data_IF_358980395749
#
_entry.id   IF_358980395749
#
_cell.length_a   1.000
_cell.length_b   1.000
_cell.length_c   1.000
_cell.angle_alpha   90.00
_cell.angle_beta   90.00
_cell.angle_gamma   90.00
#
_symmetry.space_group_name_H-M   'P 1'
#
loop_
_entity.id
_entity.type
_entity.pdbx_description
1 polymer ?
#
# COMPACT_ATOMS: atom_id res chain seq x y z
N UNK A 1 -14.45 -10.37 -22.54
CA UNK A 1 -14.36 -11.29 -22.08
C UNK A 1 -16.06 -11.59 -21.37
N UNK A 2 -16.09 -13.00 -21.81
CA UNK A 2 -17.29 -13.46 -21.15
C UNK A 2 -17.01 -13.30 -19.78
N UNK A 3 -18.41 -12.85 -19.28
CA UNK A 3 -18.42 -13.39 -17.55
C UNK A 3 -18.43 -14.76 -17.17
N UNK A 4 -17.51 -15.42 -16.92
CA UNK A 4 -17.76 -16.31 -15.76
C UNK A 4 -19.05 -16.42 -15.29
N UNK A 5 -19.76 -17.73 -15.45
CA UNK A 5 -20.98 -18.07 -15.10
C UNK A 5 -20.94 -19.29 -13.84
N UNK A 6 -20.46 -18.88 -12.72
CA UNK A 6 -20.15 -19.76 -11.63
C UNK A 6 -21.52 -20.71 -11.10
N UNK A 7 -20.89 -22.14 -10.24
CA UNK A 7 -21.83 -22.35 -9.61
C UNK A 7 -22.39 -22.20 -7.73
N UNK A 8 -22.53 -21.29 -7.87
CA UNK A 8 -22.12 -20.72 -6.09
C UNK A 8 -21.36 -19.37 -6.11
N UNK A 9 -20.84 -19.75 -5.13
CA UNK A 9 -20.16 -18.09 -4.21
C UNK A 9 -18.76 -18.35 -5.28
N UNK A 10 -18.15 -16.91 -5.42
CA UNK A 10 -16.58 -17.24 -5.96
C UNK A 10 -15.61 -17.00 -4.96
N UNK A 11 -14.91 -18.40 -4.71
CA UNK A 11 -14.00 -18.64 -3.14
C UNK A 11 -12.74 -18.13 -4.13
N UNK A 12 -12.32 -17.61 -5.03
CA UNK A 12 -10.87 -16.88 -5.05
C UNK A 12 -10.92 -15.62 -4.15
N UNK A 13 -9.78 -15.69 -3.40
CA UNK A 13 -8.70 -14.62 -2.48
C UNK A 13 -8.36 -13.59 -3.31
N UNK A 14 -8.69 -12.72 -3.59
CA UNK A 14 -7.38 -11.58 -4.20
C UNK A 14 -6.78 -10.74 -3.03
N UNK A 15 -5.31 -10.81 -3.11
CA UNK A 15 -4.59 -9.80 -2.18
C UNK A 15 -3.90 -9.12 -3.06
N UNK A 16 -3.46 -7.58 -2.69
CA UNK A 16 -3.20 -6.65 -3.48
C UNK A 16 -2.46 -5.96 -2.44
N UNK A 17 -0.99 -5.94 -2.14
CA UNK A 17 -0.31 -5.33 -1.14
C UNK A 17 0.81 -4.62 -1.85
N UNK A 18 1.07 -3.66 -0.85
CA UNK A 18 1.81 -2.15 -1.44
C UNK A 18 2.56 -2.25 -0.37
N UNK A 19 4.10 -1.61 -0.75
CA UNK A 19 5.40 -1.51 0.23
C UNK A 19 5.29 0.01 -0.26
N UNK A 20 5.24 0.93 -0.16
CA UNK A 20 6.28 2.58 -0.49
C UNK A 20 6.65 3.05 0.16
N UNK A 21 7.73 4.02 -0.14
CA UNK A 21 8.90 4.81 0.14
C UNK A 21 9.11 5.91 -0.50
N UNK A 22 9.22 7.07 0.46
CA UNK A 22 9.27 8.19 0.55
C UNK A 22 10.64 8.81 1.34
N UNK A 23 11.89 9.07 0.73
CA UNK A 23 13.54 9.37 1.09
C UNK A 23 13.44 10.84 1.30
N UNK A 24 14.53 11.47 1.94
CA UNK A 24 14.33 12.75 2.33
C UNK A 24 15.64 12.95 3.00
N UNK A 25 16.25 14.30 2.49
CA UNK A 25 17.63 14.23 3.14
C UNK A 25 17.39 15.28 4.23
N UNK A 26 17.57 15.03 5.21
CA UNK A 26 17.65 16.41 6.70
C UNK A 26 19.06 16.67 7.26
N UNK A 27 19.74 17.71 6.95
CA UNK A 27 21.01 17.92 7.41
C UNK A 27 21.11 17.82 8.88
N UNK A 28 20.08 18.12 10.05
CA UNK A 28 20.66 18.81 10.88
C UNK A 28 19.87 17.86 12.02
N UNK A 29 20.02 17.66 13.12
CA UNK A 29 18.81 16.83 13.94
C UNK A 29 17.69 17.91 14.42
N UNK A 30 17.93 18.90 14.47
CA UNK A 30 15.94 19.68 14.51
C UNK A 30 15.44 19.41 13.17
N UNK A 31 16.36 19.11 11.86
CA UNK A 31 15.48 18.54 10.06
C UNK A 31 15.02 17.56 10.46
N UNK A 32 15.85 16.51 11.01
CA UNK A 32 14.97 15.47 10.90
C UNK A 32 14.27 15.14 12.37
N UNK A 33 14.15 15.77 13.20
CA UNK A 33 12.65 15.97 13.67
C UNK A 33 11.93 16.56 13.53
N UNK A 34 11.80 17.29 12.59
CA UNK A 34 11.07 18.65 11.63
C UNK A 34 10.36 17.10 10.91
N UNK A 35 11.41 16.55 10.11
CA UNK A 35 11.00 15.42 8.69
C UNK A 35 9.69 14.90 9.36
N UNK A 36 10.41 13.76 10.80
CA UNK A 36 9.54 12.92 11.63
C UNK A 36 8.26 13.56 11.95
N UNK A 37 8.09 15.00 12.19
CA UNK A 37 7.06 15.60 12.71
C UNK A 37 6.33 15.37 11.18
N UNK A 38 6.62 15.69 10.54
CA UNK A 38 6.07 16.26 9.15
C UNK A 38 5.04 15.05 8.87
N UNK A 39 5.84 13.60 8.38
CA UNK A 39 5.60 12.51 8.53
C UNK A 39 4.37 11.85 8.92
N UNK A 40 4.57 12.18 10.94
CA UNK A 40 3.60 12.04 11.69
C UNK A 40 2.38 12.71 11.45
N UNK A 41 2.20 14.14 10.81
CA UNK A 41 0.99 14.35 10.60
C UNK A 41 0.77 13.98 9.60
N UNK A 42 1.27 13.84 8.06
CA UNK A 42 0.81 13.51 6.91
C UNK A 42 0.21 12.13 6.41
N UNK A 43 1.12 11.61 7.95
CA UNK A 43 0.03 9.68 7.78
C UNK A 43 -0.15 9.20 9.54
N UNK A 44 -0.67 10.13 9.87
CA UNK A 44 -1.80 9.82 11.31
C UNK A 44 -2.40 9.23 11.24
N UNK A 45 -2.85 8.14 12.02
CA UNK A 45 -4.13 7.53 12.10
C UNK A 45 -5.45 7.82 11.27
N UNK A 46 -5.74 8.90 11.80
CA UNK A 46 -6.70 9.82 11.07
C UNK A 46 -6.99 9.82 9.62
N UNK A 47 -6.03 10.30 9.23
CA UNK A 47 -6.21 10.36 7.46
C UNK A 47 -5.82 9.04 6.85
N UNK A 48 -5.17 7.80 7.37
CA UNK A 48 -4.66 6.56 7.10
C UNK A 48 -6.22 6.05 6.77
N UNK A 49 -7.15 6.26 8.13
CA UNK A 49 -8.26 5.94 8.08
C UNK A 49 -9.18 6.64 7.10
N UNK A 50 -9.12 7.92 6.57
CA UNK A 50 -10.09 8.25 5.40
C UNK A 50 -9.60 7.41 4.18
N UNK A 51 -7.81 7.29 3.67
CA UNK A 51 -7.80 6.44 2.69
C UNK A 51 -8.11 5.78 2.37
N UNK A 52 -8.36 4.45 3.31
CA UNK A 52 -8.31 3.20 3.26
C UNK A 52 -10.22 3.20 3.62
N UNK A 53 -10.98 3.90 3.86
CA UNK A 53 -12.21 4.27 3.84
C UNK A 53 -12.87 4.43 2.27
N UNK A 54 -12.43 5.49 1.89
CA UNK A 54 -12.29 5.74 0.39
C UNK A 54 -12.10 4.46 -0.95
N UNK A 55 -10.47 3.97 -0.03
CA UNK A 55 -10.27 2.21 -0.55
C UNK A 55 -11.61 1.14 -0.59
N UNK A 56 -12.13 1.52 0.71
CA UNK A 56 -13.62 0.32 0.87
C UNK A 56 -14.26 0.94 -0.49
N UNK A 57 -15.09 2.39 -0.18
CA UNK A 57 -16.02 2.81 -1.00
C UNK A 57 -15.40 2.31 -2.60
N UNK A 58 -14.33 2.62 -2.91
CA UNK A 58 -14.04 2.42 -4.70
C UNK A 58 -14.33 0.79 -5.06
N UNK A 59 -14.01 -0.22 -3.95
CA UNK A 59 -13.71 -1.35 -4.22
C UNK A 59 -15.16 -2.26 -4.43
N UNK A 60 -16.12 -1.48 -3.73
CA UNK A 60 -17.68 -1.62 -3.51
C UNK A 60 -17.67 -2.73 -2.10
N UNK A 61 -16.52 -2.67 -1.25
CA UNK A 61 -16.82 -3.18 0.06
C UNK A 61 -17.69 -2.29 1.67
N UNK A 62 -18.42 -3.33 2.07
CA UNK A 62 -18.83 -2.30 3.47
C UNK A 62 -17.88 -2.77 4.86
N UNK A 63 -17.34 -1.57 5.06
CA UNK A 63 -16.79 -1.22 6.16
C UNK A 63 -17.69 -2.07 7.95
N UNK A 64 -16.82 -3.02 8.12
CA UNK A 64 -17.44 -3.70 9.48
C UNK A 64 -16.74 -3.32 10.98
N UNK A 65 -15.66 -2.94 10.85
CA UNK A 65 -14.92 -2.62 12.33
C UNK A 65 -14.01 -1.84 11.78
N UNK A 66 -13.51 -0.91 12.12
CA UNK A 66 -12.36 0.29 12.09
C UNK A 66 -11.43 -0.03 13.17
N UNK A 67 -10.28 -0.60 13.34
CA UNK A 67 -9.16 -0.40 13.93
C UNK A 67 -7.91 0.29 14.11
N UNK A 68 -7.74 1.70 15.01
CA UNK A 68 -6.39 1.87 14.33
C UNK A 68 -5.51 2.48 15.49
N UNK A 69 -4.44 3.09 15.55
CA UNK A 69 -3.04 3.56 16.50
C UNK A 69 -2.31 4.11 16.01
N UNK A 70 -2.31 5.37 16.72
CA UNK A 70 -0.75 6.21 16.38
C UNK A 70 0.02 5.60 17.57
N UNK A 71 1.57 5.37 17.09
CA UNK A 71 2.52 4.87 18.08
C UNK A 71 3.79 5.80 18.80
N UNK A 72 3.90 6.07 19.53
CA UNK A 72 5.01 6.54 20.32
C UNK A 72 6.48 5.99 20.07
N UNK A 73 7.45 6.53 19.71
CA UNK A 73 7.77 7.83 19.38
C UNK A 73 7.02 8.52 17.90
N UNK A 74 6.65 7.41 16.81
CA UNK A 74 6.27 7.74 15.33
C UNK A 74 5.86 6.53 15.26
N UNK A 75 4.43 6.83 14.35
CA UNK A 75 3.96 5.86 12.77
C UNK A 75 2.79 5.51 13.68
N UNK A 76 1.78 4.93 12.41
CA UNK A 76 0.22 4.44 12.49
C UNK A 76 -0.18 3.36 12.03
N UNK A 77 -0.90 2.85 12.54
CA UNK A 77 -1.58 1.41 12.27
C UNK A 77 -3.16 2.08 12.02
N UNK A 78 -3.40 1.49 10.69
CA UNK A 78 -5.30 1.12 10.34
C UNK A 78 -5.38 -0.18 10.07
N UNK A 79 -6.66 -0.79 10.25
CA UNK A 79 -7.29 -2.11 9.88
C UNK A 79 -8.60 -2.05 9.88
N UNK A 80 -9.09 -1.78 8.67
CA UNK A 80 -10.33 -1.98 8.47
C UNK A 80 -10.72 -3.06 7.78
N UNK A 81 -11.93 -3.94 8.91
CA UNK A 81 -12.74 -5.47 8.49
C UNK A 81 -14.06 -4.58 7.23
N UNK A 82 -13.95 -5.79 6.24
CA UNK A 82 -14.78 -5.69 5.61
C UNK A 82 -15.70 -6.69 4.79
N UNK A 83 -16.81 -6.55 4.20
CA UNK A 83 -17.60 -6.74 3.97
C UNK A 83 -18.34 -7.19 2.38
N UNK A 84 -18.23 -7.91 1.65
CA UNK A 84 -18.43 -7.65 0.14
C UNK A 84 -20.26 -7.48 -0.08
N UNK A 85 -20.78 -8.73 0.94
CA UNK A 85 -22.23 -8.45 1.06
C UNK A 85 -22.77 -7.40 1.74
N UNK A 86 -24.27 -6.91 1.58
CA UNK A 86 -24.84 -5.57 2.40
C UNK A 86 -24.83 -6.49 3.38
N UNK A 87 -25.21 -5.70 4.72
CA UNK A 87 -25.56 -5.98 5.95
C UNK A 87 -26.69 -6.07 5.90
N UNK A 88 -27.22 -7.44 6.54
CA UNK A 88 -28.68 -7.52 6.54
C UNK A 88 -29.49 -6.79 7.68
N UNK A 89 -30.00 -5.54 8.24
CA UNK A 89 -30.85 -4.76 8.86
C UNK A 89 -31.74 -5.84 10.13
N UNK A 90 -31.77 -7.05 9.44
CA UNK A 90 -32.50 -8.12 10.95
C UNK A 90 -31.03 -8.87 11.12
N UNK A 91 -30.07 -8.50 10.68
CA UNK A 91 -29.12 -9.66 11.57
C UNK A 91 -28.41 -8.64 12.69
N UNK A 92 -29.39 -7.59 12.73
CA UNK A 92 -28.22 -6.50 14.29
C UNK A 92 -29.00 -7.03 14.99
N UNK A 93 -28.84 -7.39 16.73
CA UNK A 93 -29.07 -7.69 17.68
C UNK A 93 -30.00 -6.02 18.20
N UNK A 94 -31.33 -6.40 18.08
CA UNK A 94 -32.47 -5.35 18.65
C UNK A 94 -32.98 -5.50 19.97
N UNK A 95 -32.07 -6.35 20.71
CA UNK A 95 -32.53 -6.82 22.06
C UNK A 95 -32.09 -5.60 23.21
N UNK A 96 -33.05 -5.09 24.33
CA UNK A 96 -32.30 -3.80 24.78
C UNK A 96 -31.49 -4.63 26.25
N UNK A 97 -31.10 -6.10 26.04
CA UNK A 97 -29.91 -6.86 26.95
C UNK A 97 -28.47 -5.73 26.68
N UNK A 98 -27.88 -6.17 27.74
CA UNK A 98 -25.86 -5.53 27.66
C UNK A 98 -25.58 -6.44 26.54
N UNK A 99 -25.54 -6.01 25.74
CA UNK A 99 -25.59 -7.16 24.61
C UNK A 99 -24.22 -8.10 24.98
N UNK A 100 -24.17 -9.22 24.22
CA UNK A 100 -22.25 -9.98 24.52
C UNK A 100 -21.54 -9.08 24.90
N UNK A 101 -20.90 -9.21 25.91
CA UNK A 101 -19.06 -7.86 25.37
C UNK A 101 -18.68 -8.16 24.45
N UNK A 102 -18.50 -7.01 23.52
CA UNK A 102 -17.86 -7.36 22.44
C UNK A 102 -17.30 -8.79 21.82
N UNK A 103 -18.07 -9.43 21.58
CA UNK A 103 -17.21 -10.97 21.33
C UNK A 103 -16.08 -10.31 20.42
N UNK A 104 -14.81 -11.12 21.19
CA UNK A 104 -13.89 -9.96 20.32
C UNK A 104 -13.71 -10.35 18.74
N UNK A 105 -13.52 -8.98 18.32
CA UNK A 105 -13.46 -8.50 16.67
C UNK A 105 -13.00 -9.12 15.92
N UNK A 106 -11.77 -10.95 16.57
CA UNK A 106 -11.47 -11.93 16.12
C UNK A 106 -12.25 -12.93 15.32
N UNK A 107 -13.74 -13.11 15.37
CA UNK A 107 -14.46 -14.28 14.95
C UNK A 107 -14.61 -14.19 13.93
N UNK A 108 -13.87 -13.54 13.10
CA UNK A 108 -14.18 -13.24 11.47
C UNK A 108 -12.92 -13.39 10.16
N UNK A 109 -11.98 -13.72 10.40
CA UNK A 109 -10.41 -13.55 10.20
C UNK A 109 -10.68 -14.31 8.42
N UNK A 110 -11.77 -15.14 8.26
CA UNK A 110 -12.71 -15.66 6.96
C UNK A 110 -12.82 -14.35 6.53
N UNK A 111 -13.08 -13.12 7.03
CA UNK A 111 -13.65 -11.88 6.07
C UNK A 111 -12.42 -10.97 5.71
N UNK A 112 -12.49 -10.06 4.34
CA UNK A 112 -11.89 -9.50 3.70
C UNK A 112 -11.21 -7.89 4.46
N UNK A 113 -10.25 -7.86 4.17
CA UNK A 113 -9.51 -6.67 5.15
C UNK A 113 -8.67 -5.48 4.31
N UNK A 114 -8.87 -4.48 4.80
CA UNK A 114 -7.67 -3.87 4.16
C UNK A 114 -6.87 -3.10 5.43
N UNK A 115 -5.47 -3.19 5.57
CA UNK A 115 -4.70 -2.65 6.61
C UNK A 115 -3.75 -1.59 5.99
N UNK A 116 -2.73 -0.50 6.57
CA UNK A 116 -1.70 0.11 6.87
C UNK A 116 -1.20 0.23 7.97
N UNK A 117 0.21 0.22 7.58
CA UNK A 117 0.91 0.08 8.50
C UNK A 117 2.41 1.26 8.59
N UNK A 118 2.54 2.10 9.06
CA UNK A 118 3.68 2.88 9.01
C UNK A 118 5.24 3.12 9.30
N UNK A 119 6.65 2.90 8.74
CA UNK A 119 7.55 2.74 9.79
C UNK A 119 8.75 4.17 9.05
N UNK A 120 8.55 5.30 10.05
CA UNK A 120 9.44 6.62 9.23
C UNK A 120 10.93 5.81 10.00
N UNK A 121 12.28 5.78 9.32
CA UNK A 121 12.74 5.67 9.77
C UNK A 121 13.92 6.84 9.66
N UNK A 122 15.14 6.99 10.61
CA UNK A 122 15.98 8.07 10.26
C UNK A 122 17.27 7.73 10.87
N UNK A 123 18.43 7.86 10.41
CA UNK A 123 19.51 7.44 10.79
C UNK A 123 20.59 8.68 11.22
N UNK A 124 21.23 8.67 12.85
CA UNK A 124 21.62 9.71 12.68
C UNK A 124 22.93 10.26 12.34
N UNK A 125 23.07 9.51 11.42
CA UNK A 125 24.58 9.30 10.79
C UNK A 125 24.38 9.47 9.40
N UNK A 126 24.65 10.40 8.55
CA UNK A 126 24.26 10.21 7.11
C UNK A 126 22.97 11.29 6.48
N UNK A 127 22.23 11.86 7.18
CA UNK A 127 21.36 12.57 7.24
C UNK A 127 19.72 11.65 6.06
N UNK A 128 19.77 10.81 5.73
CA UNK A 128 19.10 10.22 5.63
C UNK A 128 17.75 10.16 6.42
N UNK A 129 16.53 9.97 5.86
CA UNK A 129 15.27 9.95 6.41
C UNK A 129 14.87 8.81 5.08
N UNK A 130 14.02 7.65 5.98
CA UNK A 130 13.42 7.20 4.60
C UNK A 130 12.43 6.70 5.66
N UNK A 131 10.71 6.83 4.41
CA UNK A 131 9.76 6.70 4.99
C UNK A 131 8.69 5.70 4.57
N UNK A 132 8.55 4.42 5.19
CA UNK A 132 7.92 3.48 4.58
C UNK A 132 6.68 3.11 5.10
N UNK A 133 5.62 2.88 3.97
CA UNK A 133 4.09 2.40 4.56
C UNK A 133 3.77 0.95 3.84
N UNK A 134 3.12 0.39 4.30
CA UNK A 134 2.70 -1.26 3.96
C UNK A 134 1.22 -1.04 3.75
N UNK A 135 0.75 -1.43 2.78
CA UNK A 135 -0.94 -1.43 2.71
C UNK A 135 -1.38 -2.78 2.24
N UNK A 136 -1.77 -3.82 2.80
CA UNK A 136 -2.84 -4.92 2.19
C UNK A 136 -4.13 -4.88 1.78
N UNK A 137 -4.60 -5.02 1.02
CA UNK A 137 -6.10 -4.73 0.37
C UNK A 137 -6.54 -6.53 -0.17
N UNK A 138 -6.83 -7.15 1.04
CA UNK A 138 -6.91 -8.40 0.92
C UNK A 138 -8.87 -8.94 0.30
N UNK A 139 -9.21 -9.30 -0.40
CA UNK A 139 -10.73 -9.31 -1.18
C UNK A 139 -10.98 -10.57 -1.16
N UNK A 140 -12.48 -11.46 -1.04
CA UNK A 140 -12.93 -12.74 -1.33
C UNK A 140 -13.87 -12.11 -2.53
N UNK A 141 -14.13 -13.01 -3.17
CA UNK A 141 -15.38 -12.86 -4.32
C UNK A 141 -15.30 -12.70 -5.65
N UNK A 142 -16.08 -11.63 -6.14
CA UNK A 142 -15.50 -10.86 -7.62
C UNK A 142 -15.04 -9.50 -7.13
N UNK A 143 -14.88 -9.07 -6.41
CA UNK A 143 -14.48 -7.42 -5.62
C UNK A 143 -12.47 -8.10 -6.52
N UNK A 144 -12.38 -6.59 -6.88
CA UNK A 144 -10.79 -6.51 -7.29
C UNK A 144 -10.08 -5.35 -6.15
N UNK A 145 -8.92 -5.98 -6.13
CA UNK A 145 -8.52 -4.88 -5.44
C UNK A 145 -7.73 -3.85 -6.36
N UNK A 146 -7.27 -4.66 -7.23
CA UNK A 146 -6.81 -3.77 -8.63
C UNK A 146 -7.46 -2.16 -8.72
N UNK A 147 -9.03 -2.21 -8.21
CA UNK A 147 -9.65 -0.92 -8.54
C UNK A 147 -9.07 0.25 -8.23
N UNK A 148 -9.12 0.01 -7.12
CA UNK A 148 -7.93 1.06 -5.77
C UNK A 148 -6.58 1.54 -6.53
N UNK A 149 -6.31 0.46 -7.44
CA UNK A 149 -4.49 1.00 -7.25
C UNK A 149 -3.82 2.20 -7.65
N UNK A 150 -4.63 2.89 -8.80
CA UNK A 150 -4.22 4.22 -8.69
C UNK A 150 -4.16 4.90 -7.87
N UNK A 151 -5.56 4.77 -6.88
CA UNK A 151 -5.68 5.73 -6.01
C UNK A 151 -4.94 5.72 -4.88
N UNK A 152 -4.82 4.52 -4.47
CA UNK A 152 -3.50 4.27 -3.32
C UNK A 152 -2.21 4.84 -3.64
N UNK A 153 -1.45 4.42 -4.83
CA UNK A 153 -0.55 5.44 -5.46
C UNK A 153 -0.82 7.21 -5.38
N UNK A 154 -1.66 7.95 -5.89
CA UNK A 154 -1.53 8.57 -6.22
C UNK A 154 -1.77 9.27 -4.65
N UNK A 155 -2.31 8.91 -3.64
CA UNK A 155 -2.56 9.31 -2.52
C UNK A 155 -1.24 9.53 -1.10
N UNK A 156 0.05 8.82 -1.70
CA UNK A 156 0.79 8.73 -0.76
C UNK A 156 2.45 8.96 -1.83
N UNK A 157 1.79 9.56 -3.16
CA UNK A 157 2.93 10.13 -3.63
C UNK A 157 4.47 9.48 -3.30
N UNK A 158 4.81 8.52 -3.82
CA UNK A 158 6.15 7.90 -3.12
C UNK A 158 7.06 8.02 -4.52
N UNK A 159 8.41 8.04 -3.63
CA UNK A 159 9.56 7.70 -4.66
C UNK A 159 9.80 6.06 -5.52
N UNK A 160 9.52 5.03 -4.50
CA UNK A 160 9.60 4.01 -4.89
C UNK A 160 8.29 2.97 -4.38
N UNK A 161 8.42 2.40 -4.90
CA UNK A 161 6.47 1.50 -5.32
C UNK A 161 6.98 0.16 -5.39
N UNK A 162 7.27 -1.17 -4.31
CA UNK A 162 6.77 -2.42 -4.36
C UNK A 162 5.28 -3.22 -4.53
N UNK A 163 4.79 -3.59 -5.33
CA UNK A 163 3.57 -4.17 -5.30
C UNK A 163 3.31 -5.76 -5.99
N UNK A 164 2.27 -6.53 -4.62
CA UNK A 164 2.34 -8.21 -5.05
C UNK A 164 0.74 -8.11 -5.53
N UNK A 165 0.53 -8.48 -6.65
CA UNK A 165 -1.01 -9.28 -6.40
C UNK A 165 -1.15 -10.24 -6.84
N UNK A 166 -1.96 -11.14 -6.08
CA UNK A 166 -2.31 -12.71 -5.88
C UNK A 166 -3.44 -13.18 -5.86
N UNK A 167 -3.87 -14.21 -6.57
CA UNK A 167 -4.75 -15.02 -6.57
C UNK A 167 -4.75 -16.29 -5.80
N UNK A 168 -5.51 -16.62 -4.53
CA UNK A 168 -5.34 -17.81 -3.75
C UNK A 168 -6.96 -18.27 -4.02
N UNK A 169 -7.16 -19.87 -4.14
CA UNK A 169 -8.10 -20.52 -3.90
C UNK A 169 -8.57 -20.95 -5.38
N UNK A 170 -9.71 -21.61 -5.46
CA UNK A 170 -10.51 -22.07 -7.04
C UNK A 170 -11.74 -22.10 -6.68
N UNK A 171 -12.75 -21.58 -8.04
CA UNK A 171 -14.32 -21.59 -8.01
C UNK A 171 -14.43 -22.37 -8.84
N UNK A 172 -15.53 -22.91 -9.43
CA UNK A 172 -16.12 -23.87 -10.33
C UNK A 172 -17.34 -23.22 -10.90
N UNK A 173 -17.12 -23.33 -11.83
CA UNK A 173 -18.44 -23.20 -13.28
C UNK A 173 -19.44 -24.02 -12.91
N UNK A 174 -20.49 -23.38 -13.71
CA UNK A 174 -21.41 -24.60 -13.96
C UNK A 174 -21.50 -26.02 -14.68
N UNK A 175 -19.90 -26.11 -15.60
CA UNK A 175 -20.07 -27.66 -15.92
C UNK A 175 -19.16 -28.32 -14.89
N UNK A 176 -18.62 -27.76 -13.28
CA UNK A 176 -18.07 -28.27 -12.75
C UNK A 176 -16.35 -27.91 -12.61
N UNK A 177 -15.63 -27.47 -13.99
CA UNK A 177 -14.55 -27.12 -14.07
C UNK A 177 -14.16 -26.16 -13.19
N UNK A 178 -12.59 -26.13 -12.85
CA UNK A 178 -12.10 -25.75 -11.90
C UNK A 178 -11.78 -24.34 -12.53
N UNK A 179 -11.66 -23.23 -11.72
CA UNK A 179 -10.77 -21.98 -12.07
C UNK A 179 -10.28 -20.90 -11.04
N UNK A 180 -9.03 -21.29 -11.29
CA UNK A 180 -8.23 -20.29 -10.07
C UNK A 180 -7.73 -18.64 -10.71
N UNK A 181 -8.23 -18.05 -11.44
CA UNK A 181 -8.38 -16.71 -11.78
C UNK A 181 -9.39 -16.44 -12.84
N UNK A 182 -10.50 -15.24 -12.57
CA UNK A 182 -11.27 -14.89 -12.50
C UNK A 182 -11.31 -13.74 -13.83
N UNK A 183 -9.97 -13.16 -13.74
CA UNK A 183 -9.65 -11.90 -14.82
C UNK A 183 -8.75 -12.53 -15.91
N UNK A 184 -8.32 -11.74 -17.08
CA UNK A 184 -7.13 -11.58 -17.48
C UNK A 184 -5.98 -10.84 -16.68
N UNK A 185 -4.80 -10.80 -16.42
CA UNK A 185 -3.32 -10.42 -16.11
C UNK A 185 -2.70 -10.90 -16.47
N UNK A 186 -1.47 -10.01 -17.02
CA UNK A 186 0.16 -10.76 -17.27
C UNK A 186 0.43 -9.63 -16.37
N UNK A 187 0.50 -8.72 -15.73
CA UNK A 187 1.32 -7.10 -15.75
C UNK A 187 0.26 -6.63 -14.48
N UNK A 188 0.41 -6.38 -13.85
CA UNK A 188 -0.25 -5.40 -12.67
C UNK A 188 -0.34 -3.70 -13.29
N UNK A 189 0.90 -3.32 -14.22
CA UNK A 189 0.84 -2.35 -15.00
C UNK A 189 0.09 -2.37 -15.95
N UNK A 190 -0.99 -2.95 -16.19
CA UNK A 190 -2.31 -3.37 -16.94
C UNK A 190 -3.43 -2.20 -16.78
N UNK A 191 -2.93 -2.68 -15.24
CA UNK A 191 -4.17 -1.82 -14.67
C UNK A 191 -4.13 -0.20 -13.92
N UNK A 192 -2.87 -0.14 -14.78
CA UNK A 192 -2.25 1.72 -14.39
C UNK A 192 -2.69 2.71 -15.01
N UNK A 193 -2.71 3.89 -14.92
CA UNK A 193 -2.79 5.20 -15.54
C UNK A 193 -1.81 5.42 -16.85
N UNK A 194 -2.07 6.00 -17.75
CA UNK A 194 -1.03 6.35 -18.24
C UNK A 194 0.23 7.46 -17.94
N UNK A 195 -0.39 8.40 -17.16
CA UNK A 195 -0.03 8.90 -16.74
C UNK A 195 0.84 8.65 -15.50
N UNK A 196 0.61 7.53 -14.55
CA UNK A 196 1.38 6.60 -13.48
C UNK A 196 2.53 5.91 -14.25
N UNK A 197 2.23 5.44 -15.57
CA UNK A 197 3.32 4.62 -16.25
C UNK A 197 4.75 5.82 -16.89
N UNK A 198 3.98 6.94 -16.69
CA UNK A 198 5.24 8.31 -17.86
C UNK A 198 5.75 8.67 -16.36
N UNK A 199 5.25 8.33 -15.00
CA UNK A 199 6.21 9.02 -13.61
C UNK A 199 7.23 8.05 -13.28
N UNK A 200 7.00 6.54 -13.41
CA UNK A 200 7.70 5.33 -12.97
C UNK A 200 8.83 4.88 -14.26
N UNK A 201 9.78 4.49 -13.41
CA UNK A 201 10.71 3.46 -14.09
C UNK A 201 9.87 1.84 -13.48
N UNK A 202 9.33 1.11 -14.16
CA UNK A 202 8.75 -0.05 -13.79
C UNK A 202 9.27 -1.19 -14.33
N UNK A 203 9.56 -2.45 -13.59
CA UNK A 203 9.71 -3.68 -14.01
C UNK A 203 8.91 -4.59 -12.67
N UNK A 204 8.50 -5.81 -13.93
CA UNK A 204 7.61 -7.02 -13.00
C UNK A 204 8.88 -7.99 -13.11
N UNK A 205 8.05 -9.05 -11.91
CA UNK A 205 8.72 -10.17 -11.53
C UNK A 205 7.78 -11.04 -11.22
N UNK A 206 7.02 -11.64 -12.45
CA UNK A 206 5.73 -12.21 -12.26
C UNK A 206 6.05 -14.15 -12.21
N UNK A 207 5.25 -14.70 -11.48
CA UNK A 207 5.57 -15.97 -11.75
C UNK A 207 3.49 -16.66 -12.11
N UNK A 208 3.38 -16.58 -12.97
CA UNK A 208 2.22 -16.78 -13.31
C UNK A 208 1.62 -18.41 -13.45
N UNK A 209 2.51 -19.40 -13.13
CA UNK A 209 2.25 -20.52 -12.85
C UNK A 209 1.07 -20.69 -11.11
N UNK A 210 1.54 -19.64 -10.63
CA UNK A 210 1.09 -19.71 -9.14
C UNK A 210 0.12 -17.95 -9.03
N UNK A 211 -0.54 -17.46 -9.94
CA UNK A 211 -0.89 -16.50 -10.04
C UNK A 211 -0.41 -15.11 -9.08
N UNK A 212 1.26 -15.08 -9.30
CA UNK A 212 1.59 -13.99 -8.36
C UNK A 212 2.11 -13.09 -9.43
N UNK A 213 1.82 -11.90 -9.24
CA UNK A 213 2.45 -10.85 -9.96
C UNK A 213 3.21 -10.00 -9.05
N UNK A 214 4.06 -9.22 -9.43
CA UNK A 214 4.53 -8.24 -8.84
C UNK A 214 5.37 -6.98 -9.54
N UNK A 215 5.24 -5.86 -9.22
CA UNK A 215 5.83 -4.53 -10.40
C UNK A 215 6.39 -3.65 -9.07
N UNK A 216 7.79 -3.53 -9.37
CA UNK A 216 8.39 -2.57 -8.68
C UNK A 216 8.48 -1.20 -9.49
N UNK A 217 8.25 -0.03 -9.34
CA UNK A 217 8.23 1.33 -9.55
C UNK A 217 9.05 1.93 -9.03
N UNK A 218 9.74 3.16 -9.84
CA UNK A 218 10.56 4.17 -8.71
C UNK A 218 10.58 5.06 -9.80
N UNK A 219 10.75 6.58 -9.48
CA UNK A 219 10.66 7.85 -10.23
C UNK A 219 11.17 8.22 -11.17
N UNK A 220 11.08 8.58 -12.30
CA UNK A 220 12.34 8.39 -13.45
C UNK A 220 12.70 10.09 -13.35
N UNK A 221 12.02 10.80 -12.83
CA UNK A 221 13.45 12.46 -12.61
C UNK A 221 13.20 12.64 -11.49
N UNK A 222 14.39 12.38 -11.19
CA UNK A 222 15.02 12.93 -9.85
C UNK A 222 15.51 14.45 -9.66
N UNK A 223 15.29 15.04 -9.06
CA UNK A 223 15.44 16.66 -9.05
C UNK A 223 15.75 16.73 -7.47
N UNK A 224 16.73 17.10 -7.03
CA UNK A 224 16.98 17.12 -5.72
C UNK A 224 16.42 18.04 -4.54
N UNK A 225 15.77 19.59 -5.39
CA UNK A 225 14.80 20.15 -4.87
C UNK A 225 14.01 19.75 -4.06
N UNK A 226 13.44 18.50 -4.10
CA UNK A 226 12.39 17.50 -3.51
C UNK A 226 12.83 16.72 -2.63
N UNK A 227 13.84 16.63 -2.39
CA UNK A 227 14.64 15.75 -1.52
C UNK A 227 15.06 15.77 -0.32
N UNK A 228 15.55 17.88 -0.42
CA UNK A 228 15.93 18.74 0.73
C UNK A 228 15.24 18.75 1.47
N UNK A 229 14.94 18.66 2.71
CA UNK A 229 14.31 19.26 3.99
C UNK A 229 14.96 20.92 4.52
N UNK A 230 13.87 21.41 4.68
CA UNK A 230 14.26 23.07 5.12
C UNK A 230 15.69 23.28 4.32
N UNK A 231 16.08 22.75 3.33
CA UNK A 231 17.25 23.66 2.45
C UNK A 231 16.67 23.77 0.94
N UNK A 232 17.47 24.50 0.51
CA UNK A 232 17.53 24.17 -1.02
C UNK A 232 18.71 24.45 -1.86
N UNK A 233 18.69 23.45 -2.87
CA UNK A 233 20.18 23.44 -3.88
C UNK A 233 21.01 24.53 -3.49
N UNK A 234 20.15 25.51 -3.84
CA UNK A 234 20.98 27.28 -3.69
C UNK A 234 22.09 27.07 -2.08
N UNK A 235 21.44 26.45 -1.51
CA UNK A 235 22.29 26.76 0.00
C UNK A 235 23.30 25.78 -0.06
N UNK A 236 23.15 24.86 -0.68
CA UNK A 236 24.55 24.12 -1.13
C UNK A 236 25.73 24.36 -1.96
N UNK A 237 27.03 24.03 -1.64
CA UNK A 237 28.02 24.15 -2.25
C UNK A 237 27.94 22.69 -3.61
N UNK A 238 28.56 23.53 -4.60
CA UNK A 238 28.75 22.00 -5.65
C UNK A 238 28.93 20.62 -5.28
N UNK A 239 30.36 20.74 -4.24
CA UNK A 239 30.73 19.41 -3.81
C UNK A 239 29.40 18.43 -2.48
N UNK A 240 29.04 19.21 -2.05
CA UNK A 240 27.70 19.07 -1.01
C UNK A 240 26.73 18.58 -2.21
N UNK A 241 26.17 19.13 -2.96
CA UNK A 241 24.81 18.69 -4.08
C UNK A 241 25.32 17.34 -4.45
N UNK A 242 26.58 17.25 -5.38
CA UNK A 242 26.83 16.24 -5.04
C UNK A 242 26.79 14.69 -4.83
N UNK A 243 27.48 14.84 -3.87
CA UNK A 243 27.42 14.11 -1.98
C UNK A 243 26.20 13.41 -2.04
N UNK A 244 25.05 14.48 -1.88
CA UNK A 244 23.90 14.65 -0.93
C UNK A 244 23.41 13.52 -2.52
N UNK A 245 23.51 13.91 -3.07
CA UNK A 245 22.84 13.44 -4.76
C UNK A 245 23.45 11.89 -4.88
N UNK A 246 24.26 11.34 -4.81
CA UNK A 246 25.25 10.26 -4.90
C UNK A 246 24.28 9.39 -3.42
N UNK A 247 24.61 9.98 -2.08
CA UNK A 247 24.11 9.12 -1.57
C UNK A 247 22.54 8.86 -1.93
N UNK A 248 21.60 9.80 -1.89
CA UNK A 248 20.04 9.88 -1.94
C UNK A 248 19.80 8.84 -3.60
N UNK A 249 20.64 8.78 -4.53
CA UNK A 249 20.94 7.60 -5.64
C UNK A 249 21.13 6.19 -5.18
N UNK A 250 22.05 6.20 -4.16
CA UNK A 250 22.03 4.97 -3.73
C UNK A 250 20.74 4.31 -2.91
N UNK A 251 20.68 4.97 -1.61
CA UNK A 251 19.82 4.74 -1.24
C UNK A 251 18.22 4.43 -2.28
N UNK A 252 17.87 4.95 -2.74
CA UNK A 252 16.92 5.15 -3.66
C UNK A 252 16.95 3.28 -4.28
N UNK A 253 18.12 3.51 -4.89
CA UNK A 253 18.48 2.17 -5.82
C UNK A 253 18.91 0.66 -4.92
N UNK A 254 19.25 0.96 -3.50
CA UNK A 254 19.85 -0.05 -2.69
C UNK A 254 17.88 -0.20 -2.01
N UNK A 255 17.16 -0.05 -1.91
CA UNK A 255 15.84 -0.13 -1.33
C UNK A 255 14.74 -0.97 -2.80
N UNK A 256 14.98 0.07 -4.18
CA UNK A 256 14.38 -1.03 -5.35
C UNK A 256 14.72 -2.13 -5.77
N UNK A 257 16.45 -2.28 -5.51
CA UNK A 257 16.69 -3.35 -5.96
C UNK A 257 16.46 -4.36 -4.71
N UNK A 258 16.67 -4.19 -3.44
CA UNK A 258 16.56 -4.78 -2.17
C UNK A 258 17.56 -5.31 -2.02
N UNK A 259 18.98 -4.50 -2.30
CA UNK A 259 20.14 -5.34 -1.94
C UNK A 259 21.05 -4.23 -1.66
N UNK A 260 22.48 -3.85 -0.77
CA UNK A 260 23.54 -3.17 -1.02
C UNK A 260 24.23 -3.40 -1.87
N UNK A 261 24.24 -1.82 -2.59
CA UNK A 261 24.80 -1.53 -3.64
C UNK A 261 26.65 -1.59 -2.93
N UNK A 262 28.14 -1.52 -4.08
CA UNK A 262 29.33 -1.12 -3.88
C UNK A 262 29.39 -0.12 -3.64
N UNK A 263 30.06 0.81 -3.28
CA UNK A 263 30.11 2.21 -3.08
C UNK A 263 30.93 2.49 -4.39
N UNK A 264 30.51 3.73 -4.92
CA UNK A 264 30.67 4.28 -6.41
C UNK A 264 31.63 5.60 -5.83
#
# INVERSE_FOLDING_TARGET
MQKLKLHGFNNLTKSLSFCIYDICYAKTADDRDGYIAYIDEQYNANRLTEILSETCSMIGANILNVARQDYEPQGASVTILVSEEPIDPQSIDKSEHPGPLPESVVAHLDKSHICVHTYPESHPEGGLCTFRADIEVSTCGVISPLKALNYLIHQLESDIVTMDYRVRGFTRDVNGVKHYIDHEINSIQNFMSRDMKALYHMMDVNVYQENIFHTKMMLKDFDLKHYLFNAKPEDLSADERKAITDLLYKEMQEIYYGRNLPIV
#
